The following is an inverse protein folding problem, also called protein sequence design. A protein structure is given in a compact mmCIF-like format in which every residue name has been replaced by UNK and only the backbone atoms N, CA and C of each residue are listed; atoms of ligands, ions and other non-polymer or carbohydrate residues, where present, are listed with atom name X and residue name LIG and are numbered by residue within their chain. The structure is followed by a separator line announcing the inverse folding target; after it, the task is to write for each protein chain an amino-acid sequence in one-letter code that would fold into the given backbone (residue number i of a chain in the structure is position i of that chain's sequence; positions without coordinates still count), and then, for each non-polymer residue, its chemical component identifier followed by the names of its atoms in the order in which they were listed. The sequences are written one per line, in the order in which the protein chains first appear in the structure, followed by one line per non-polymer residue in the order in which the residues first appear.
data_IF_683566755666
#
_entry.id   IF_683566755666
#
_cell.length_a   1.000
_cell.length_b   1.000
_cell.length_c   1.000
_cell.angle_alpha   90.00
_cell.angle_beta   90.00
_cell.angle_gamma   90.00
#
_symmetry.space_group_name_H-M   'P 1'
#
loop_
_entity.id
_entity.type
_entity.pdbx_description
1 polymer ?
#
# COMPACT_ATOMS: atom_id res chain seq x y z
N UNK A 1 15.74 -4.60 -4.37
CA UNK A 1 16.02 -5.05 -5.46
C UNK A 1 14.51 -6.30 -5.49
N UNK A 2 13.88 -5.84 -6.71
CA UNK A 2 12.86 -6.88 -6.69
C UNK A 2 13.04 -8.63 -7.24
N UNK A 3 12.53 -9.44 -6.32
CA UNK A 3 12.88 -11.10 -6.53
C UNK A 3 12.60 -10.65 -8.22
N UNK A 4 13.19 -12.32 -8.54
CA UNK A 4 13.15 -12.98 -9.92
C UNK A 4 11.56 -13.13 -10.15
N UNK A 5 11.12 -13.52 -9.41
CA UNK A 5 9.36 -13.91 -9.50
C UNK A 5 8.72 -13.22 -9.23
N UNK A 6 8.99 -11.49 -8.53
CA UNK A 6 8.25 -10.45 -8.08
C UNK A 6 6.54 -10.54 -8.37
N UNK A 7 6.40 -10.64 -9.79
CA UNK A 7 5.07 -10.62 -10.79
C UNK A 7 4.06 -11.39 -9.96
N UNK A 8 5.01 -12.73 -9.70
CA UNK A 8 3.92 -13.68 -9.50
C UNK A 8 3.48 -13.71 -8.35
N UNK A 9 4.85 -13.24 -6.97
CA UNK A 9 4.54 -13.03 -5.69
C UNK A 9 3.75 -11.69 -5.74
N UNK A 10 3.45 -10.58 -6.32
CA UNK A 10 2.63 -9.61 -6.22
C UNK A 10 1.27 -10.16 -6.30
N UNK A 11 1.23 -11.55 -7.23
CA UNK A 11 -0.44 -11.31 -7.76
C UNK A 11 -1.07 -12.26 -6.53
N UNK A 12 0.00 -13.08 -6.20
CA UNK A 12 -0.40 -14.16 -5.13
C UNK A 12 -0.92 -13.25 -3.64
N UNK A 13 0.28 -12.45 -3.80
CA UNK A 13 -0.56 -11.50 -2.36
C UNK A 13 -1.50 -10.53 -2.47
N UNK A 14 -2.07 -9.93 -3.06
CA UNK A 14 -3.32 -9.24 -4.02
C UNK A 14 -4.69 -10.40 -3.79
N UNK A 15 -4.32 -11.20 -4.72
CA UNK A 15 -5.48 -12.17 -4.45
C UNK A 15 -5.76 -13.13 -2.32
N UNK A 16 -4.86 -13.21 -1.90
CA UNK A 16 -4.49 -13.46 -0.76
C UNK A 16 -5.68 -12.88 0.10
N UNK A 17 -5.85 -11.09 -0.21
CA UNK A 17 -6.70 -10.36 0.02
C UNK A 17 -7.85 -10.38 0.03
N UNK A 18 -8.04 -11.20 -1.20
CA UNK A 18 -9.85 -11.13 -1.93
C UNK A 18 -10.87 -11.93 -0.61
N UNK A 19 -11.84 -11.06 -0.37
CA UNK A 19 -12.67 -11.60 0.53
C UNK A 19 -12.38 -10.81 2.20
N UNK A 20 -11.05 -10.38 2.32
CA UNK A 20 -10.96 -9.78 3.74
C UNK A 20 -11.47 -8.43 3.68
N UNK A 21 -12.17 -8.35 5.19
CA UNK A 21 -12.81 -6.99 5.60
C UNK A 21 -11.39 -6.27 6.11
N UNK A 22 -12.07 -4.87 6.02
CA UNK A 22 -10.68 -3.96 6.40
C UNK A 22 -11.03 -3.47 7.69
N UNK A 23 -9.85 -3.69 8.38
CA UNK A 23 -9.33 -3.42 9.95
C UNK A 23 -8.32 -2.85 10.46
N UNK A 24 -8.49 -1.91 10.70
CA UNK A 24 -7.51 -1.10 10.86
C UNK A 24 -6.34 -2.02 11.91
N UNK A 25 -4.34 -2.08 11.53
CA UNK A 25 -3.98 -2.46 12.40
C UNK A 25 -3.96 -4.24 11.75
N UNK A 26 -4.56 -4.46 10.83
CA UNK A 26 -4.87 -6.09 10.63
C UNK A 26 -4.84 -6.14 9.14
N UNK A 27 -5.50 -5.71 8.34
CA UNK A 27 -5.84 -5.55 7.18
C UNK A 27 -6.27 -3.99 6.82
N UNK A 28 -5.23 -3.37 6.52
CA UNK A 28 -5.82 -1.98 6.33
C UNK A 28 -5.24 -1.65 4.97
N UNK A 29 -4.91 -0.52 3.93
CA UNK A 29 -4.62 -0.21 2.96
C UNK A 29 -2.88 -0.20 2.73
N UNK A 30 -2.89 0.12 4.24
CA UNK A 30 -0.74 0.36 3.93
C UNK A 30 -0.30 -0.68 4.66
N UNK A 31 -0.97 -1.52 5.39
CA UNK A 31 -0.57 -3.04 5.17
C UNK A 31 -0.89 -4.45 4.38
N UNK A 32 -2.18 -3.75 3.54
CA UNK A 32 -1.81 -4.86 2.10
C UNK A 32 -0.49 -3.94 1.29
N UNK A 33 -0.10 -2.77 0.39
CA UNK A 33 0.67 -2.39 0.16
C UNK A 33 2.06 -3.19 0.49
N UNK A 34 2.20 -2.63 1.61
CA UNK A 34 3.59 -3.37 2.60
C UNK A 34 3.65 -4.56 2.31
N UNK A 35 2.32 -5.67 2.42
CA UNK A 35 2.91 -7.12 2.24
C UNK A 35 2.99 -7.44 0.55
N UNK A 36 2.23 -6.65 0.00
CA UNK A 36 3.00 -7.12 -1.34
C UNK A 36 4.12 -6.60 -2.00
N UNK A 37 4.79 -5.31 -1.23
CA UNK A 37 6.15 -5.11 -1.35
C UNK A 37 6.95 -5.90 -1.16
N UNK A 38 6.44 -6.18 0.20
CA UNK A 38 7.78 -7.38 0.97
C UNK A 38 7.65 -8.75 0.34
N UNK A 39 6.49 -9.16 -0.49
CA UNK A 39 6.41 -10.45 -1.30
C UNK A 39 7.24 -9.98 -2.67
N UNK A 40 7.72 -8.80 -3.25
CA UNK A 40 7.95 -8.73 -4.44
C UNK A 40 9.92 -8.73 -4.28
N UNK A 41 9.89 -8.25 -2.77
CA UNK A 41 11.43 -7.95 -2.15
C UNK A 41 12.13 -8.11 -1.62
N UNK A 42 11.66 -9.07 -0.65
CA UNK A 42 11.66 -10.23 0.32
C UNK A 42 12.14 -9.40 1.35
N UNK A 43 11.67 -8.24 1.80
CA UNK A 43 11.14 -7.32 2.73
C UNK A 43 10.53 -7.76 3.68
N UNK A 44 10.17 -6.78 5.33
CA UNK A 44 9.63 -7.46 6.46
C UNK A 44 9.28 -5.71 6.71
N UNK A 45 8.78 -4.98 5.58
CA UNK A 45 8.12 -4.12 6.36
C UNK A 45 6.34 -3.50 6.72
N UNK A 46 6.11 -4.81 6.62
CA UNK A 46 4.67 -5.40 7.24
C UNK A 46 4.60 -5.31 8.59
N UNK A 47 5.09 -6.73 8.34
CA UNK A 47 6.05 -6.47 10.25
C UNK A 47 6.49 -5.22 11.24
N UNK A 48 7.31 -4.42 10.73
CA UNK A 48 7.67 -3.24 11.10
C UNK A 48 6.27 -2.27 10.95
N UNK A 49 5.29 -1.83 10.03
CA UNK A 49 4.37 -0.90 10.20
C UNK A 49 3.18 -1.45 11.30
N UNK A 50 2.76 -2.77 11.25
CA UNK A 50 2.31 -3.07 12.20
C UNK A 50 2.67 -3.35 13.67
N UNK A 51 3.65 -3.27 14.05
CA UNK A 51 3.85 -2.71 15.58
C UNK A 51 3.57 -1.17 15.95
N UNK A 52 3.11 -0.09 14.87
CA UNK A 52 3.74 1.05 15.04
C UNK A 52 2.06 1.54 15.69
N UNK A 53 0.88 0.74 15.07
CA UNK A 53 -0.82 1.00 15.14
C UNK A 53 -1.44 -0.63 15.36
N UNK A 54 -2.58 -0.08 16.25
CA UNK A 54 -3.45 -1.37 16.57
C UNK A 54 -4.50 -1.21 16.11
N UNK A 55 -5.02 0.23 16.02
CA UNK A 55 -6.73 0.40 15.87
C UNK A 55 -6.70 1.58 14.92
N UNK A 56 -7.77 2.16 14.57
CA UNK A 56 -7.81 3.67 13.77
C UNK A 56 -7.50 4.85 14.68
N UNK A 57 -7.50 4.69 15.79
CA UNK A 57 -7.15 6.29 16.56
C UNK A 57 -5.62 6.08 16.52
N UNK A 58 -5.35 5.05 17.17
CA UNK A 58 -3.52 4.51 16.75
C UNK A 58 -2.95 4.84 15.24
N UNK A 59 -3.44 4.81 14.51
CA UNK A 59 -3.16 4.72 13.04
C UNK A 59 -3.57 6.06 12.58
N UNK A 60 -4.28 6.70 12.45
CA UNK A 60 -4.62 7.89 12.43
C UNK A 60 -3.53 8.44 13.09
N UNK A 61 -3.57 8.62 14.34
CA UNK A 61 -2.17 9.37 14.78
C UNK A 61 -0.99 9.15 14.49
N UNK A 62 -0.83 8.13 14.19
CA UNK A 62 0.71 7.68 13.69
C UNK A 62 1.09 8.42 11.95
N UNK A 63 -0.06 8.23 11.41
CA UNK A 63 0.14 8.95 10.30
C UNK A 63 0.03 10.37 10.25
N UNK A 64 -0.41 11.17 10.93
CA UNK A 64 -0.64 12.50 11.73
C UNK A 64 1.03 12.73 11.89
N UNK A 65 1.43 12.13 12.79
CA UNK A 65 2.69 12.55 13.50
C UNK A 65 3.93 11.80 12.48
N UNK A 66 4.00 11.47 11.27
CA UNK A 66 4.36 11.03 10.28
C UNK A 66 4.63 12.27 9.07
N UNK A 67 3.66 13.14 9.37
CA UNK A 67 2.93 14.11 8.57
C UNK A 67 1.97 14.20 6.83
N UNK A 68 1.93 12.84 7.11
CA UNK A 68 0.50 11.99 5.95
C UNK A 68 1.31 11.01 5.70
N UNK A 69 0.11 9.95 5.12
CA UNK A 69 0.35 8.62 4.25
C UNK A 69 2.09 8.93 3.90
N UNK A 70 2.09 9.80 2.65
CA UNK A 70 3.36 9.61 1.98
C UNK A 70 4.63 10.18 2.40
N UNK A 71 4.86 11.19 3.89
CA UNK A 71 5.65 11.18 4.53
C UNK A 71 6.16 9.41 4.96
N UNK A 72 4.88 9.12 5.49
CA UNK A 72 5.05 7.71 6.53
C UNK A 72 6.14 6.73 5.64
N UNK A 73 5.24 6.37 4.11
CA UNK A 73 5.97 5.39 3.15
C UNK A 73 7.61 5.80 2.54
N UNK A 74 7.60 7.03 2.85
CA UNK A 74 9.10 7.57 2.68
C UNK A 74 9.74 7.01 3.35
N UNK A 75 9.58 7.05 4.98
CA UNK A 75 10.68 5.96 5.95
C UNK A 75 11.06 5.10 5.62
N UNK A 76 10.04 4.20 4.90
CA UNK A 76 10.22 2.50 4.61
C UNK A 76 11.21 2.19 3.28
N UNK A 77 10.54 3.23 2.09
CA UNK A 77 10.88 3.24 0.92
C UNK A 77 11.24 4.01 0.65
N UNK A 78 11.80 4.89 0.87
CA UNK A 78 12.52 6.31 0.02
C UNK A 78 11.81 7.68 -0.49
N UNK A 79 12.45 8.29 -1.14
CA UNK A 79 11.92 9.45 -1.44
C UNK A 79 10.79 8.97 -2.27
N UNK A 80 9.37 9.81 -2.43
CA UNK A 80 8.30 9.47 -3.21
C UNK A 80 8.85 10.20 -4.61
N UNK A 81 8.61 9.45 -5.80
CA UNK A 81 8.06 9.68 -7.19
C UNK A 81 6.99 10.62 -7.84
N UNK A 82 6.99 11.56 -8.66
CA UNK A 82 5.95 12.11 -9.53
C UNK A 82 6.19 11.39 -10.58
N UNK A 83 5.92 10.41 -11.03
CA UNK A 83 6.61 9.31 -12.19
C UNK A 83 5.45 8.99 -13.05
N UNK A 84 5.22 8.37 -13.82
CA UNK A 84 4.20 7.61 -14.49
C UNK A 84 4.20 6.43 -13.54
N UNK A 85 2.78 5.56 -12.94
CA UNK A 85 3.28 4.48 -12.41
C UNK A 85 3.63 3.09 -13.49
N UNK A 86 4.01 2.11 -12.76
CA UNK A 86 4.71 1.02 -13.36
C UNK A 86 4.16 -0.23 -12.52
N UNK A 87 3.78 -1.21 -13.53
CA UNK A 87 3.44 -2.55 -12.85
C UNK A 87 4.21 -2.53 -11.85
N UNK A 88 4.05 -2.91 -10.02
CA UNK A 88 4.71 -3.01 -9.06
C UNK A 88 4.72 -1.70 -8.50
N UNK A 89 4.40 -1.36 -8.93
CA UNK A 89 4.69 0.34 -7.89
C UNK A 89 3.84 0.37 -6.98
N UNK A 90 4.56 0.71 -5.08
CA UNK A 90 3.78 1.39 -4.50
C UNK A 90 3.23 2.56 -4.85
N UNK A 91 2.05 2.70 -4.71
CA UNK A 91 1.80 4.10 -5.07
C UNK A 91 0.47 4.98 -4.27
N UNK A 92 0.65 6.45 -3.76
CA UNK A 92 -0.39 6.68 -3.35
C UNK A 92 -1.73 7.71 -4.16
N UNK A 93 -2.38 7.30 -3.41
CA UNK A 93 -3.60 7.48 -4.63
C UNK A 93 -4.76 8.43 -3.60
N UNK A 94 -5.15 9.13 -4.29
CA UNK A 94 -6.69 9.68 -3.66
C UNK A 94 -8.26 8.81 -4.13
N UNK A 95 -8.66 8.95 -3.53
CA UNK A 95 -10.47 8.23 -3.39
C UNK A 95 -11.78 8.42 -2.69
N UNK A 96 -12.66 9.44 -3.14
CA UNK A 96 -13.68 9.48 -2.02
C UNK A 96 -13.05 11.02 -1.75
N UNK A 97 -12.02 11.68 -1.73
CA UNK A 97 -11.55 12.46 -0.54
C UNK A 97 -10.31 12.06 0.29
N UNK A 98 -9.84 10.63 0.33
CA UNK A 98 -9.26 10.29 1.09
C UNK A 98 -7.73 9.53 0.75
N UNK A 99 -6.84 9.55 1.02
CA UNK A 99 -5.41 9.46 0.95
C UNK A 99 -5.44 7.67 1.22
N UNK A 100 -4.70 6.73 0.26
CA UNK A 100 -4.58 5.27 0.26
C UNK A 100 -3.55 5.02 -0.15
N UNK A 101 -3.17 3.93 0.14
CA UNK A 101 -1.97 2.98 -0.64
C UNK A 101 -2.60 2.30 -1.30
N UNK A 102 -1.74 1.41 -2.52
CA UNK A 102 -1.86 0.75 -3.29
C UNK A 102 -1.33 0.24 -4.18
N UNK A 103 -1.40 -0.63 -5.16
CA UNK A 103 0.00 -1.42 -6.12
C UNK A 103 -0.74 -0.92 -7.16
N UNK A 104 0.48 -0.64 -8.09
CA UNK A 104 -0.23 -0.84 -9.57
C UNK A 104 0.03 -2.01 -10.07
N UNK A 105 -1.12 -2.56 -10.79
CA UNK A 105 -1.21 -4.00 -11.32
C UNK A 105 -0.57 -3.54 -13.15
N UNK A 106 -0.38 -2.46 -14.02
CA UNK A 106 -0.04 -1.95 -15.30
C UNK A 106 -1.44 -1.41 -15.57
N UNK A 107 -2.54 -1.33 -15.34
CA UNK A 107 -3.65 -1.03 -16.05
C UNK A 107 -4.68 -0.44 -14.84
N UNK A 108 -4.33 -0.62 -14.07
CA UNK A 108 -5.13 -0.05 -12.65
C UNK A 108 -4.12 -0.34 -11.38
N UNK A 109 -5.27 0.45 -9.85
CA UNK A 109 -4.17 0.33 -8.88
C UNK A 109 -5.04 -0.58 -8.16
N UNK A 110 -4.55 -1.81 -7.57
CA UNK A 110 -5.48 -2.57 -6.78
C UNK A 110 -4.99 -1.69 -5.19
N UNK A 111 -6.16 -1.74 -4.33
CA UNK A 111 -5.89 -1.73 -2.74
C UNK A 111 -6.55 -2.39 -2.23
N UNK A 112 -6.51 -1.94 -0.98
CA UNK A 112 -7.76 -2.53 0.19
C UNK A 112 -8.37 -1.26 1.01
N UNK A 113 -9.42 -1.15 0.45
CA UNK A 113 -10.13 -0.10 0.86
C UNK A 113 -11.25 -0.25 1.87
N UNK A 114 -12.21 0.44 2.65
CA UNK A 114 -12.83 0.64 3.77
C UNK A 114 -14.07 -0.53 3.83
N UNK A 115 -14.28 -0.79 2.45
CA UNK A 115 -15.58 -1.79 1.45
C UNK A 115 -14.97 -2.97 1.05
N UNK A 116 -13.82 -2.98 1.39
CA UNK A 116 -12.57 -4.25 0.86
C UNK A 116 -11.74 -3.89 -0.27
N UNK A 117 -11.79 -5.18 -0.88
CA UNK A 117 -10.35 -4.93 -1.51
C UNK A 117 -11.13 -4.15 -2.84
N UNK A 118 -10.61 -3.09 -3.51
CA UNK A 118 -11.17 -2.48 -4.66
C UNK A 118 -9.88 -2.23 -5.90
N UNK A 119 -10.42 -2.00 -7.32
CA UNK A 119 -9.57 -1.45 -8.47
C UNK A 119 -9.67 -0.33 -8.44
N UNK A 120 -8.50 0.62 -8.83
CA UNK A 120 -9.04 2.16 -8.63
C UNK A 120 -8.06 2.65 -10.21
N UNK A 121 -8.63 4.01 -11.25
CA UNK A 121 -8.10 4.29 -12.12
C UNK A 121 -6.53 4.33 -11.86
N UNK A 122 -5.50 4.88 -12.74
CA UNK A 122 -4.21 5.20 -12.82
C UNK A 122 -4.17 7.12 -12.47
N UNK A 123 -5.30 7.54 -13.18
CA UNK A 123 -4.83 8.90 -12.96
C UNK A 123 -5.43 9.04 -11.51
N UNK A 124 -6.12 8.49 -10.88
CA UNK A 124 -5.85 8.62 -9.31
C UNK A 124 -4.61 8.76 -8.21
N UNK A 125 -3.46 8.28 -9.36
CA UNK A 125 -2.03 8.26 -8.43
C UNK A 125 -1.20 9.60 -8.27
N UNK A 126 -1.02 9.86 -7.53
CA UNK A 126 -0.46 11.33 -6.47
C UNK A 126 0.85 10.89 -6.48
N UNK A 127 1.39 9.84 -6.15
CA UNK A 127 2.89 9.18 -6.01
C UNK A 127 3.22 8.02 -6.15
N UNK A 128 4.62 7.68 -6.15
CA UNK A 128 4.91 6.60 -6.71
C UNK A 128 6.13 5.81 -6.15
N UNK A 129 6.38 4.53 -5.36
CA UNK A 129 7.35 4.50 -4.94
C UNK A 129 7.91 3.10 -5.95
#
# INVERSE_FOLDING_TARGET
MKRADWLEKMWETIEAHEGREFAWGVDDCCLFAARVYDAMHDTHHAEALAARYHDEDSALAYIEAQGGIGPAVCEYLGEMRRTRPMRGDVVLIENAGREMLGICTGRAVAALGHDGPVTLPKASVMGVW
#
